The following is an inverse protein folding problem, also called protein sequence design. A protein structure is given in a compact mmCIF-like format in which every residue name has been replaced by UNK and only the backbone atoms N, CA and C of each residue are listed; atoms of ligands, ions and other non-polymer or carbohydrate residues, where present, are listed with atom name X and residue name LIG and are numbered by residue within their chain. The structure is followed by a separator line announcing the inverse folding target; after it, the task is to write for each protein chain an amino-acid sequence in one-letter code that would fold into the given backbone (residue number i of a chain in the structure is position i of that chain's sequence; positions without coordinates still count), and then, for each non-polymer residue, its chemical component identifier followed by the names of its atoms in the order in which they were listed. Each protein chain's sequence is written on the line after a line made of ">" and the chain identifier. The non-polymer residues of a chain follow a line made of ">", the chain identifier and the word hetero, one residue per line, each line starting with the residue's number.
data_IF_805643382104
#
_entry.id   IF_805643382104
#
_cell.length_a   1.000
_cell.length_b   1.000
_cell.length_c   1.000
_cell.angle_alpha   90.00
_cell.angle_beta   90.00
_cell.angle_gamma   90.00
#
_symmetry.space_group_name_H-M   'P 1'
#
loop_
_entity.id
_entity.type
_entity.pdbx_description
1 polymer ?
#
# COMPACT_ATOMS: atom_id res chain seq x y z
N UNK A 1 -0.89 -27.57 -14.35
CA UNK A 1 -0.77 -26.69 -14.02
C UNK A 1 -1.03 -26.20 -15.12
N UNK A 2 -2.56 -24.92 -15.08
CA UNK A 2 -3.15 -24.21 -15.53
C UNK A 2 -2.31 -22.86 -15.63
N UNK A 3 -1.38 -22.52 -16.67
CA UNK A 3 -0.83 -21.29 -16.81
C UNK A 3 -1.47 -20.59 -17.14
N UNK A 4 -2.06 -19.10 -16.84
CA UNK A 4 -2.68 -18.10 -17.27
C UNK A 4 -2.17 -17.87 -18.57
N UNK A 5 -2.41 -17.39 -19.71
CA UNK A 5 -2.29 -16.86 -21.43
C UNK A 5 -1.37 -15.68 -21.07
N UNK A 6 -0.63 -15.39 -21.90
CA UNK A 6 0.59 -14.57 -21.66
C UNK A 6 -0.01 -13.14 -21.47
N UNK A 7 -1.06 -12.66 -22.23
CA UNK A 7 -2.32 -11.54 -22.15
C UNK A 7 -2.75 -11.01 -20.27
N UNK A 8 -2.51 -12.15 -20.22
CA UNK A 8 -3.08 -12.29 -18.75
C UNK A 8 -1.82 -11.87 -17.52
N UNK A 9 -0.85 -12.42 -17.42
CA UNK A 9 0.20 -12.51 -16.55
C UNK A 9 0.82 -11.02 -17.19
N UNK A 10 0.90 -9.81 -18.18
CA UNK A 10 1.18 -9.08 -18.66
C UNK A 10 0.13 -8.14 -17.64
N UNK A 11 -1.05 -8.21 -17.74
CA UNK A 11 -1.85 -7.24 -17.26
C UNK A 11 -1.39 -7.27 -15.73
N UNK A 12 -1.40 -8.15 -15.23
CA UNK A 12 -1.13 -9.16 -13.65
C UNK A 12 0.00 -7.85 -13.45
N UNK A 13 1.20 -8.32 -14.13
CA UNK A 13 2.44 -7.49 -14.04
C UNK A 13 2.39 -5.71 -13.93
N UNK A 14 1.17 -5.22 -15.19
CA UNK A 14 1.26 -4.09 -14.54
C UNK A 14 0.22 -3.58 -13.44
N UNK A 15 -0.90 -4.24 -13.55
CA UNK A 15 -1.79 -4.02 -12.21
C UNK A 15 -0.79 -3.62 -10.41
N UNK A 16 0.65 -5.12 -10.24
CA UNK A 16 0.91 -4.66 -9.32
C UNK A 16 2.53 -5.10 -9.70
N UNK A 17 3.03 -4.17 -10.60
CA UNK A 17 4.75 -3.82 -10.22
C UNK A 17 5.21 -3.93 -9.08
N UNK A 18 6.49 -4.01 -8.98
CA UNK A 18 6.92 -4.20 -8.20
C UNK A 18 7.07 -2.40 -6.91
N UNK A 19 6.93 -2.70 -5.67
CA UNK A 19 7.01 -1.76 -4.65
C UNK A 19 5.19 -1.43 -4.53
N UNK A 20 4.32 -2.03 -5.31
CA UNK A 20 3.00 -2.00 -4.51
C UNK A 20 2.67 -2.74 -3.50
N UNK A 21 2.08 -1.69 -2.86
CA UNK A 21 0.93 -1.98 -1.37
C UNK A 21 0.32 -3.03 -1.84
N UNK A 22 0.14 -3.71 -1.11
CA UNK A 22 -0.96 -5.13 -1.19
C UNK A 22 -1.58 -5.71 0.43
N UNK A 23 -2.89 -6.03 0.34
CA UNK A 23 -3.39 -6.41 1.60
C UNK A 23 -4.34 -7.79 1.09
N UNK A 24 -3.92 -9.29 1.67
CA UNK A 24 -4.04 -9.73 1.39
C UNK A 24 -5.42 -10.33 1.90
N UNK A 25 -6.64 -11.18 0.95
CA UNK A 25 -8.10 -11.21 1.19
C UNK A 25 -7.96 -12.38 1.57
N UNK A 26 -7.78 -13.47 0.73
CA UNK A 26 -7.99 -14.66 0.95
C UNK A 26 -6.48 -15.42 0.23
N UNK A 27 -6.34 -16.78 1.38
CA UNK A 27 -5.43 -17.82 0.77
C UNK A 27 -6.14 -18.71 0.98
N UNK A 28 -5.73 -19.71 -0.24
CA UNK A 28 -6.38 -20.64 -0.76
C UNK A 28 -5.02 -22.04 -0.36
N UNK A 29 -5.12 -22.15 0.68
CA UNK A 29 -3.79 -23.38 1.41
C UNK A 29 -4.16 -23.73 2.87
N UNK A 30 -5.01 -25.10 2.60
CA UNK A 30 -4.95 -25.96 3.48
C UNK A 30 -3.77 -25.84 5.02
N UNK A 31 -2.37 -25.77 4.52
CA UNK A 31 -1.88 -25.83 5.54
C UNK A 31 -0.96 -24.27 5.70
N UNK A 32 -1.00 -23.48 4.77
CA UNK A 32 -0.81 -22.08 5.76
C UNK A 32 -2.22 -21.67 6.25
N UNK A 33 -1.63 -20.66 7.25
CA UNK A 33 -2.53 -20.08 8.02
C UNK A 33 -2.42 -18.49 7.83
N UNK A 34 -2.79 -17.47 6.98
CA UNK A 34 -2.56 -16.41 6.95
C UNK A 34 -3.57 -15.70 7.23
N UNK A 35 -3.40 -14.99 8.15
CA UNK A 35 -5.26 -13.67 9.00
C UNK A 35 -5.08 -12.87 7.53
N UNK A 36 -6.19 -13.02 7.43
CA UNK A 36 -6.63 -11.53 6.12
C UNK A 36 -6.46 -10.23 6.66
N UNK A 37 -6.23 -9.54 5.81
CA UNK A 37 -6.03 -8.21 6.72
C UNK A 37 -4.43 -8.08 6.69
N UNK A 38 -3.60 -9.23 6.26
CA UNK A 38 -2.17 -8.83 6.86
C UNK A 38 -1.92 -8.08 5.06
N UNK A 39 -0.50 -7.38 5.51
CA UNK A 39 -0.16 -5.77 4.51
C UNK A 39 0.88 -6.65 4.04
N UNK A 40 1.52 -6.46 2.76
CA UNK A 40 2.57 -6.65 1.52
C UNK A 40 2.90 -5.92 0.59
N UNK A 41 4.37 -6.07 0.86
CA UNK A 41 5.08 -5.33 -0.67
C UNK A 41 5.20 -6.35 -2.02
N UNK A 42 4.65 -6.00 -3.17
CA UNK A 42 5.03 -6.71 -4.38
C UNK A 42 6.71 -6.40 -3.87
N UNK A 43 6.90 -7.93 -4.29
CA UNK A 43 8.40 -7.71 -4.77
C UNK A 43 8.65 -8.14 -6.28
N UNK A 44 7.93 -9.06 -6.98
CA UNK A 44 7.97 -9.39 -8.29
C UNK A 44 6.65 -10.21 -8.91
N UNK A 45 6.11 -10.05 -10.03
CA UNK A 45 5.90 -10.59 -10.79
C UNK A 45 5.88 -11.25 -11.76
N UNK A 46 6.06 -12.59 -11.62
CA UNK A 46 6.83 -14.12 -12.24
C UNK A 46 5.77 -14.20 -13.87
N UNK A 47 6.45 -15.16 -14.64
CA UNK A 47 5.76 -15.56 -16.01
C UNK A 47 5.05 -16.33 -15.97
N UNK A 48 4.43 -17.33 -14.45
CA UNK A 48 3.05 -18.05 -14.26
C UNK A 48 2.11 -16.78 -13.75
N UNK A 49 2.42 -15.62 -13.40
CA UNK A 49 1.60 -15.16 -13.33
C UNK A 49 1.43 -14.97 -11.43
N UNK A 50 2.10 -15.09 -10.72
CA UNK A 50 2.42 -15.45 -9.38
C UNK A 50 3.15 -14.14 -8.97
N UNK A 51 2.25 -13.51 -7.81
CA UNK A 51 2.52 -12.47 -7.54
C UNK A 51 3.49 -12.69 -5.85
N UNK A 52 4.19 -12.12 -6.15
CA UNK A 52 5.31 -12.38 -5.47
C UNK A 52 5.54 -11.22 -3.78
N UNK A 53 5.20 -11.80 -2.77
CA UNK A 53 4.80 -10.29 -1.54
C UNK A 53 6.04 -10.94 -0.22
N UNK A 54 6.44 -9.79 -0.20
CA UNK A 54 7.11 -9.50 1.58
C UNK A 54 6.68 -8.96 2.28
N UNK A 55 5.50 -10.13 3.39
CA UNK A 55 4.86 -9.51 3.80
C UNK A 55 5.62 -8.82 5.23
N UNK A 56 4.24 -8.05 6.06
CA UNK A 56 5.04 -7.29 7.24
C UNK A 56 5.26 -8.17 8.04
N UNK A 57 4.54 -9.19 8.41
CA UNK A 57 4.78 -10.76 9.28
C UNK A 57 6.55 -11.22 9.13
N UNK A 58 7.41 -10.49 8.17
CA UNK A 58 8.37 -11.17 7.77
C UNK A 58 8.52 -12.37 6.82
N UNK A 59 7.28 -12.88 6.58
CA UNK A 59 7.15 -13.74 5.56
C UNK A 59 7.04 -13.64 4.09
N UNK A 60 7.30 -14.84 2.98
CA UNK A 60 7.56 -14.65 1.57
C UNK A 60 6.90 -15.58 1.04
N UNK A 61 5.37 -14.93 0.41
CA UNK A 61 4.50 -15.80 0.23
C UNK A 61 3.83 -15.32 -1.31
N UNK A 62 3.87 -16.26 -2.20
CA UNK A 62 3.38 -15.83 -3.67
C UNK A 62 2.31 -16.21 -3.94
N UNK A 63 1.27 -15.10 -4.04
CA UNK A 63 -0.45 -15.22 -4.46
C UNK A 63 -0.49 -15.74 -5.95
N UNK A 64 -1.07 -16.85 -6.04
CA UNK A 64 -1.19 -17.44 -6.97
C UNK A 64 -3.00 -17.27 -7.95
N UNK A 65 -2.18 -16.16 -8.95
CA UNK A 65 -3.63 -15.90 -9.82
C UNK A 65 -4.88 -16.82 -10.03
N UNK A 66 -6.14 -16.60 -10.00
CA UNK A 66 -7.06 -17.25 -9.77
C UNK A 66 -7.66 -18.17 -8.38
N UNK A 67 -6.56 -18.54 -8.05
CA UNK A 67 -6.77 -19.25 -6.11
C UNK A 67 -6.30 -18.19 -5.31
N UNK A 68 -5.58 -17.25 -5.14
CA UNK A 68 -5.66 -16.83 -4.15
C UNK A 68 -5.70 -14.73 -4.45
N UNK A 69 -6.34 -14.38 -3.40
CA UNK A 69 -7.27 -12.84 -3.27
C UNK A 69 -6.35 -12.03 -2.37
N UNK A 70 -5.84 -10.99 -3.26
CA UNK A 70 -5.47 -9.56 -2.56
C UNK A 70 -6.22 -8.26 -3.19
N UNK A 71 -5.86 -7.16 -2.09
CA UNK A 71 -6.20 -5.74 -3.19
C UNK A 71 -5.09 -5.08 -2.62
N UNK A 72 -4.74 -4.03 -3.79
CA UNK A 72 -4.17 -3.06 -3.41
C UNK A 72 -4.25 -2.15 -2.91
N UNK A 73 -3.85 -1.23 -2.04
CA UNK A 73 -4.02 -0.37 -0.86
C UNK A 73 -3.91 1.32 -1.84
N UNK A 74 -4.68 1.90 -1.28
CA UNK A 74 -4.35 3.00 -2.01
C UNK A 74 -3.38 4.34 -1.30
N UNK A 75 -2.32 3.99 -1.35
CA UNK A 75 -0.97 4.55 -0.73
C UNK A 75 -1.25 6.07 -0.57
N UNK A 76 -0.78 6.93 0.29
CA UNK A 76 -0.46 8.03 0.23
C UNK A 76 0.89 8.29 0.36
N UNK A 77 1.42 9.32 -0.07
CA UNK A 77 3.02 9.94 0.43
C UNK A 77 3.19 11.05 0.91
N UNK A 78 2.98 11.35 2.31
CA UNK A 78 3.58 12.20 3.21
C UNK A 78 4.87 12.85 3.23
N UNK A 79 5.43 14.11 3.21
CA UNK A 79 6.79 14.70 3.27
C UNK A 79 6.43 15.52 4.24
N UNK A 80 7.14 15.38 5.26
CA UNK A 80 6.76 16.55 6.21
C UNK A 80 8.69 17.12 6.95
N UNK A 81 8.82 18.09 7.45
CA UNK A 81 10.20 18.68 7.87
C UNK A 81 11.09 18.04 6.95
N UNK A 82 10.90 17.54 5.41
CA UNK A 82 11.78 16.44 4.27
C UNK A 82 11.75 14.97 4.67
N UNK A 83 10.95 14.54 6.27
CA UNK A 83 10.24 13.34 6.13
C UNK A 83 9.55 12.05 5.35
N UNK A 84 10.01 12.10 4.41
CA UNK A 84 8.74 11.04 3.05
C UNK A 84 8.53 9.77 4.51
N UNK A 85 6.72 9.52 4.58
CA UNK A 85 6.52 8.32 4.85
C UNK A 85 5.49 8.02 4.15
N UNK A 86 5.18 6.85 3.82
CA UNK A 86 4.47 6.13 3.06
C UNK A 86 3.20 5.22 3.86
N UNK A 87 1.86 6.02 3.56
CA UNK A 87 0.81 5.25 4.74
C UNK A 87 -0.29 4.43 3.87
N UNK A 88 -0.45 3.26 4.09
CA UNK A 88 -1.31 2.12 3.32
C UNK A 88 -2.86 2.85 3.45
N UNK A 89 -3.24 4.31 4.61
CA UNK A 89 -4.72 3.87 4.21
C UNK A 89 -4.34 6.28 4.15
N UNK A 90 -5.37 6.81 3.24
CA UNK A 90 -5.54 8.32 3.30
C UNK A 90 -6.17 8.36 4.80
N UNK A 91 -6.94 7.99 5.31
CA UNK A 91 -7.93 7.98 6.35
C UNK A 91 -6.77 8.09 7.73
N UNK A 92 -6.07 7.06 8.27
CA UNK A 92 -4.78 7.27 8.82
C UNK A 92 -3.92 8.22 8.96
N UNK A 93 -3.51 8.62 7.56
CA UNK A 93 -2.70 9.98 7.49
C UNK A 93 -3.57 10.94 7.88
N UNK A 94 -4.67 11.21 7.57
CA UNK A 94 -5.45 12.06 7.75
C UNK A 94 -5.84 12.59 9.21
N UNK A 95 -5.69 11.18 10.05
CA UNK A 95 -6.04 11.20 11.38
C UNK A 95 -4.62 11.78 12.03
N UNK A 96 -3.57 11.42 11.63
CA UNK A 96 -2.26 11.35 11.84
C UNK A 96 -2.15 13.30 11.89
N UNK A 97 -1.93 13.69 10.85
CA UNK A 97 -1.98 15.02 10.73
C UNK A 97 -3.07 16.20 11.48
N UNK A 98 -4.37 15.71 11.36
CA UNK A 98 -5.25 16.01 12.15
C UNK A 98 -5.08 16.36 13.67
N UNK A 99 -4.57 14.87 14.80
CA UNK A 99 -4.33 15.34 15.60
C UNK A 99 -3.01 16.13 15.94
N UNK A 100 -1.93 16.20 14.78
CA UNK A 100 -0.81 16.95 15.02
C UNK A 100 -0.96 18.52 14.57
N UNK A 101 -2.01 18.99 14.06
CA UNK A 101 -2.99 20.41 14.10
C UNK A 101 -3.59 20.68 15.08
N UNK A 102 -4.21 20.03 16.02
CA UNK A 102 -4.91 20.09 16.94
C UNK A 102 -3.75 20.30 18.10
N UNK A 103 -2.56 19.11 18.44
CA UNK A 103 -1.85 19.32 19.50
C UNK A 103 -0.81 20.45 19.36
N UNK A 104 -0.73 21.26 18.25
CA UNK A 104 0.22 22.37 17.89
C UNK A 104 -0.08 23.40 17.73
N UNK A 105 1.06 24.54 17.91
CA UNK A 105 0.52 25.49 17.34
C UNK A 105 1.70 26.57 16.36
N UNK A 106 1.29 27.59 16.29
CA UNK A 106 2.83 28.60 15.28
C UNK A 106 2.73 27.88 13.88
N UNK A 107 4.32 27.58 13.39
CA UNK A 107 5.00 26.89 12.03
C UNK A 107 4.44 25.33 12.17
N UNK A 108 4.54 25.24 12.93
CA UNK A 108 4.42 23.38 12.90
C UNK A 108 2.65 23.24 12.76
N UNK A 109 1.79 23.85 13.52
CA UNK A 109 0.12 23.81 13.11
C UNK A 109 0.08 24.07 11.43
N UNK A 110 0.66 25.09 10.83
CA UNK A 110 0.58 25.33 9.58
C UNK A 110 1.00 24.16 8.35
N UNK A 111 2.54 23.22 9.08
CA UNK A 111 2.57 22.40 8.14
C UNK A 111 1.83 20.96 8.41
N UNK A 112 1.58 20.94 9.42
CA UNK A 112 0.33 19.57 9.51
C UNK A 112 -0.85 20.14 9.14
N UNK A 113 -1.38 21.55 8.59
CA UNK A 113 -2.52 22.01 8.18
C UNK A 113 -2.70 21.84 6.25
N UNK A 114 -1.14 22.26 6.11
CA UNK A 114 -0.74 22.52 4.41
C UNK A 114 -0.98 20.50 4.08
N UNK A 115 -0.02 19.63 4.78
CA UNK A 115 -0.56 18.27 4.38
C UNK A 115 -2.05 17.54 4.66
N UNK A 116 -2.34 18.09 5.74
CA UNK A 116 -3.81 17.96 5.97
C UNK A 116 -4.99 17.69 4.53
N UNK A 117 -4.85 19.29 4.20
CA UNK A 117 -5.61 19.86 3.37
C UNK A 117 -5.45 19.33 2.30
N UNK A 118 -4.21 18.82 1.51
CA UNK A 118 -3.72 17.91 0.40
C UNK A 118 -3.86 16.89 0.53
N UNK A 119 -3.84 16.15 1.54
CA UNK A 119 -4.23 15.14 1.71
C UNK A 119 -6.34 14.98 1.32
N UNK A 120 -7.18 15.57 1.98
CA UNK A 120 -8.04 16.20 1.95
C UNK A 120 -8.88 16.50 0.78
N UNK A 121 -8.19 16.82 -0.28
CA UNK A 121 -8.58 17.56 -1.75
C UNK A 121 -8.11 16.14 -2.77
N UNK A 122 -7.29 15.26 -1.90
CA UNK A 122 -7.15 14.05 -3.18
C UNK A 122 -5.79 13.68 -3.28
N UNK A 123 -5.05 14.80 -3.09
CA UNK A 123 -3.44 14.62 -3.70
C UNK A 123 -2.81 13.20 -2.70
N UNK A 124 -2.39 12.27 -3.55
CA UNK A 124 -1.21 11.29 -3.60
C UNK A 124 -0.10 11.37 -2.83
N UNK A 125 0.96 12.88 -3.26
CA UNK A 125 1.55 13.11 -2.64
C UNK A 125 1.75 14.78 -2.40
N UNK A 126 1.57 14.78 -0.85
CA UNK A 126 1.53 15.72 0.47
C UNK A 126 2.54 16.35 1.03
N UNK A 127 3.11 17.54 0.61
CA UNK A 127 4.39 18.09 1.01
C UNK A 127 4.38 19.28 2.09
N UNK A 128 4.71 19.71 3.04
CA UNK A 128 4.40 20.68 3.92
C UNK A 128 5.04 21.96 3.24
N UNK A 129 5.55 21.59 2.24
CA UNK A 129 6.10 22.66 1.47
C UNK A 129 5.30 23.25 0.48
N UNK A 130 5.17 24.49 0.11
CA UNK A 130 4.34 25.06 -1.09
C UNK A 130 3.77 24.24 -2.16
#
# INVERSE_FOLDING_TARGET
>A
MLFPPRDIVEKIKKEYPSGTRVELIELNDLYRHFDAGLKGTVSCVDDTGTIHVDWDNGSHLGLVYDVDSCRKLKTVKTICYGEEKIWDSREEAMAFFFQGMVASEGSEQQRYTNIYLKLQIGMEICSDEE
#
